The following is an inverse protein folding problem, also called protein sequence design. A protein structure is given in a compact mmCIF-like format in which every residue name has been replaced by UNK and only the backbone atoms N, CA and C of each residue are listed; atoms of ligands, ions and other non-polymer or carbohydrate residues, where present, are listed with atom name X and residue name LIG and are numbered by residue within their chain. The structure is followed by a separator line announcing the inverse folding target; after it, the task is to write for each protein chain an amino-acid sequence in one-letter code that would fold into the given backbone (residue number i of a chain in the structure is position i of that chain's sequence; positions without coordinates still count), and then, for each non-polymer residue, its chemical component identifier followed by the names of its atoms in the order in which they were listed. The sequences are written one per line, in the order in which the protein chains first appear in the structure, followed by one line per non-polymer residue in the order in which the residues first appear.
data_IF_547353158746
#
_entry.id   IF_547353158746
#
_cell.length_a   1.000
_cell.length_b   1.000
_cell.length_c   1.000
_cell.angle_alpha   90.00
_cell.angle_beta   90.00
_cell.angle_gamma   90.00
#
_symmetry.space_group_name_H-M   'P 1'
#
loop_
_entity.id
_entity.type
_entity.pdbx_description
1 polymer ?
#
# COMPACT_ATOMS: atom_id res chain seq x y z
N UNK A 1 2.61 39.28 22.43
CA UNK A 1 2.82 38.25 21.83
C UNK A 1 1.43 37.67 21.52
N UNK A 2 0.80 37.79 20.27
CA UNK A 2 -0.37 36.61 20.08
C UNK A 2 0.33 35.12 20.22
N UNK A 3 -0.04 34.08 20.81
CA UNK A 3 0.89 32.92 20.88
C UNK A 3 0.00 32.64 19.68
N UNK A 4 0.76 31.95 18.20
CA UNK A 4 0.39 31.20 16.79
C UNK A 4 -0.67 29.80 17.96
N UNK A 5 -2.12 30.05 17.05
CA UNK A 5 -2.59 28.72 17.38
C UNK A 5 -2.39 27.79 16.82
N UNK A 6 -2.43 26.66 17.30
CA UNK A 6 -1.99 25.56 17.11
C UNK A 6 -2.33 25.54 15.80
N UNK A 7 -1.16 24.46 14.99
CA UNK A 7 -1.74 23.97 13.59
C UNK A 7 -2.50 22.62 14.19
N UNK A 8 -3.81 22.22 13.16
CA UNK A 8 -4.48 21.63 13.34
C UNK A 8 -4.04 20.73 11.80
N UNK A 9 -3.41 18.95 12.09
CA UNK A 9 -3.06 18.15 11.35
C UNK A 9 -3.90 16.48 11.08
N UNK A 10 -4.33 16.95 9.52
CA UNK A 10 -5.36 15.36 10.12
C UNK A 10 -4.68 14.25 9.02
N UNK A 11 -4.75 13.01 9.74
CA UNK A 11 -3.89 12.33 9.17
C UNK A 11 -5.29 10.60 8.51
N UNK A 12 -5.10 10.09 7.17
CA UNK A 12 -5.81 9.22 7.19
C UNK A 12 -5.12 8.18 6.06
N UNK A 13 -4.88 7.11 6.44
CA UNK A 13 -4.06 5.66 6.06
C UNK A 13 -5.22 4.98 5.18
N UNK A 14 -4.67 4.28 4.21
CA UNK A 14 -5.43 3.24 3.69
C UNK A 14 -6.33 2.16 4.82
N UNK A 15 -5.15 1.97 5.73
CA UNK A 15 -5.46 0.75 7.38
C UNK A 15 -4.51 1.11 8.06
N UNK A 16 -4.96 1.27 9.92
CA UNK A 16 -4.18 1.06 10.60
C UNK A 16 -3.56 -0.24 11.42
N UNK A 17 -4.34 -1.50 10.12
CA UNK A 17 -4.26 -3.37 10.25
C UNK A 17 -2.73 -2.95 9.90
N UNK A 18 -1.82 -2.04 9.08
CA UNK A 18 -0.75 -2.45 9.09
C UNK A 18 0.40 -1.46 9.29
N UNK A 19 1.39 -2.27 10.13
CA UNK A 19 2.58 -1.97 11.03
C UNK A 19 3.14 -0.63 10.64
N UNK A 20 3.40 -0.71 9.18
CA UNK A 20 4.04 0.52 8.39
C UNK A 20 3.53 1.70 8.64
N UNK A 21 1.95 2.02 8.76
CA UNK A 21 1.15 2.83 9.04
C UNK A 21 1.11 3.53 10.32
N UNK A 22 0.75 2.44 11.25
CA UNK A 22 0.79 3.09 12.94
C UNK A 22 2.32 3.61 13.32
N UNK A 23 3.48 2.92 12.89
CA UNK A 23 4.72 3.54 13.16
C UNK A 23 5.07 5.07 12.68
N UNK A 24 4.52 5.09 11.02
CA UNK A 24 4.19 6.31 10.76
C UNK A 24 3.45 7.33 11.68
N UNK A 25 2.56 7.09 11.69
CA UNK A 25 1.46 7.84 12.90
C UNK A 25 2.30 8.24 13.88
N UNK A 26 2.51 7.33 15.05
CA UNK A 26 3.80 7.30 15.73
C UNK A 26 4.74 8.31 15.79
N UNK A 27 5.18 8.39 14.77
CA UNK A 27 6.39 9.33 14.73
C UNK A 27 6.23 10.86 14.43
N UNK A 28 5.43 11.12 13.35
CA UNK A 28 4.84 12.63 13.09
C UNK A 28 3.69 12.60 14.41
N UNK A 29 3.29 12.31 15.42
CA UNK A 29 2.53 12.61 16.31
C UNK A 29 3.40 13.14 17.39
N UNK A 30 4.71 12.59 17.80
CA UNK A 30 5.73 12.87 18.30
C UNK A 30 6.38 14.00 18.22
N UNK A 31 6.52 14.47 16.60
CA UNK A 31 7.31 15.46 15.79
C UNK A 31 6.17 16.40 16.15
N UNK A 32 4.77 16.32 16.06
CA UNK A 32 4.03 17.18 15.69
C UNK A 32 3.52 17.94 17.30
N UNK A 33 3.02 16.98 18.28
CA UNK A 33 2.95 17.09 19.79
C UNK A 33 3.98 18.11 20.39
N UNK A 34 5.05 17.61 20.22
CA UNK A 34 6.24 18.34 20.88
C UNK A 34 6.41 20.06 20.22
N UNK A 35 5.66 20.32 18.77
CA UNK A 35 5.98 21.42 18.75
C UNK A 35 4.64 22.29 19.48
N UNK A 36 3.77 21.54 20.19
CA UNK A 36 2.06 21.56 20.09
C UNK A 36 0.90 22.03 19.29
N UNK A 37 1.54 21.16 18.25
CA UNK A 37 0.46 21.11 17.22
C UNK A 37 -0.16 19.63 17.65
N UNK A 38 -1.54 19.70 17.02
CA UNK A 38 -2.40 18.76 17.27
C UNK A 38 -2.60 18.07 15.92
N UNK A 39 -2.45 16.55 16.04
CA UNK A 39 -2.61 15.31 15.35
C UNK A 39 -4.18 14.94 15.35
N UNK A 40 -4.55 14.84 14.36
CA UNK A 40 -6.43 14.09 14.12
C UNK A 40 -5.97 12.80 13.27
N UNK A 41 -5.82 11.48 13.94
CA UNK A 41 -5.91 10.27 13.03
C UNK A 41 -6.94 9.90 12.72
N UNK A 42 -7.34 9.25 11.23
CA UNK A 42 -8.09 9.05 11.19
C UNK A 42 -7.64 7.25 10.47
N UNK A 43 -8.61 6.28 10.83
CA UNK A 43 -8.44 4.82 9.71
C UNK A 43 -9.93 4.40 9.40
N UNK A 44 -9.83 4.46 8.17
CA UNK A 44 -10.43 3.90 7.23
C UNK A 44 -10.97 2.24 7.04
N UNK A 45 -10.27 1.85 7.43
CA UNK A 45 -9.66 0.28 7.13
C UNK A 45 -10.29 -0.25 5.90
N UNK A 46 -9.50 0.07 4.87
CA UNK A 46 -9.47 -0.63 3.59
C UNK A 46 -10.78 0.32 2.67
N UNK A 47 -11.77 1.44 3.11
CA UNK A 47 -13.10 1.38 2.73
C UNK A 47 -12.81 2.42 2.50
N UNK A 48 -13.14 3.32 0.96
CA UNK A 48 -12.79 4.42 0.43
C UNK A 48 -13.58 5.52 0.53
N UNK A 49 -14.99 4.96 0.69
CA UNK A 49 -16.37 5.66 1.15
C UNK A 49 -16.06 6.18 2.29
N UNK A 50 -15.43 5.33 3.57
CA UNK A 50 -15.26 5.66 4.72
C UNK A 50 -14.41 6.68 4.53
N UNK A 51 -13.30 6.78 3.88
CA UNK A 51 -11.73 7.51 3.86
C UNK A 51 -13.03 8.87 3.07
N UNK A 52 -13.43 8.78 2.37
CA UNK A 52 -13.83 10.31 2.15
C UNK A 52 -14.90 11.18 2.81
N UNK A 53 -15.81 10.32 3.90
CA UNK A 53 -16.45 10.75 4.85
C UNK A 53 -15.29 11.45 6.17
N UNK A 54 -14.42 10.34 6.34
CA UNK A 54 -13.47 11.37 7.02
C UNK A 54 -12.59 11.65 6.66
N UNK A 55 -12.57 12.62 5.63
CA UNK A 55 -11.57 13.77 5.07
C UNK A 55 -13.10 15.03 5.29
N UNK A 56 -13.85 14.67 4.76
CA UNK A 56 -14.97 15.90 5.31
C UNK A 56 -15.23 16.17 6.76
N UNK A 57 -15.01 15.11 7.57
CA UNK A 57 -15.21 15.38 8.93
C UNK A 57 -14.01 15.95 9.39
N UNK A 58 -12.48 15.68 9.27
CA UNK A 58 -11.47 16.30 9.16
C UNK A 58 -11.33 18.08 8.66
N UNK A 59 -12.14 17.86 8.03
CA UNK A 59 -12.36 19.81 7.24
C UNK A 59 -13.37 20.16 7.94
N UNK A 60 -14.04 19.32 8.74
CA UNK A 60 -15.09 20.23 9.65
C UNK A 60 -14.12 20.62 11.57
N UNK A 61 -13.18 20.19 11.16
CA UNK A 61 -12.31 20.29 12.24
C UNK A 61 -11.16 20.98 11.92
N UNK A 62 -11.65 21.88 10.93
CA UNK A 62 -10.43 22.90 10.78
C UNK A 62 -8.95 22.46 10.77
N UNK A 63 -8.67 21.61 9.89
CA UNK A 63 -7.46 20.84 9.80
C UNK A 63 -6.74 22.02 8.69
N UNK A 64 -5.10 22.31 9.04
CA UNK A 64 -4.55 22.97 7.71
C UNK A 64 -3.67 22.52 7.55
N UNK A 65 -3.67 21.17 7.40
CA UNK A 65 -3.11 20.23 6.23
C UNK A 65 -3.33 19.04 6.36
N UNK A 66 -3.54 18.07 4.92
CA UNK A 66 -4.14 16.89 5.50
C UNK A 66 -2.92 15.82 5.19
N UNK A 67 -2.64 14.72 5.93
CA UNK A 67 -1.60 13.53 5.29
C UNK A 67 -2.28 12.64 4.99
N UNK A 68 -2.00 11.90 3.56
CA UNK A 68 -2.94 10.82 2.84
C UNK A 68 -1.95 10.20 2.60
N UNK A 69 -2.64 8.69 2.31
CA UNK A 69 -2.55 7.84 1.95
C UNK A 69 -3.46 7.08 1.37
N UNK A 70 -3.97 7.18 0.53
CA UNK A 70 -5.40 6.63 0.16
C UNK A 70 -5.40 5.56 -0.51
N UNK A 71 -6.60 4.96 0.22
CA UNK A 71 -7.65 3.53 -0.26
C UNK A 71 -7.63 3.32 -1.43
N UNK A 72 -7.92 4.01 -2.49
CA UNK A 72 -8.02 3.83 -3.85
C UNK A 72 -7.60 5.50 -4.49
N UNK A 73 -6.37 5.09 -5.02
CA UNK A 73 -5.43 6.40 -5.83
C UNK A 73 -6.26 6.67 -7.32
N UNK A 74 -7.19 6.45 -7.68
CA UNK A 74 -8.55 7.04 -8.47
C UNK A 74 -9.66 7.47 -7.89
N UNK A 75 -10.16 6.64 -7.17
CA UNK A 75 -11.95 6.66 -6.04
C UNK A 75 -11.35 7.87 -5.21
N UNK A 76 -10.67 8.22 -4.59
CA UNK A 76 -9.66 9.40 -3.74
C UNK A 76 -10.33 10.61 -3.99
N UNK A 77 -9.76 10.87 -5.62
CA UNK A 77 -9.91 12.20 -6.40
C UNK A 77 -11.22 12.77 -5.77
N UNK A 78 -12.76 12.34 -5.49
CA UNK A 78 -13.76 13.66 -5.20
C UNK A 78 -13.45 14.15 -4.00
N UNK A 79 -12.84 13.08 -3.22
CA UNK A 79 -12.36 13.74 -2.07
C UNK A 79 -11.51 15.50 -2.03
N UNK A 80 -10.40 15.00 -2.47
CA UNK A 80 -8.85 15.70 -3.18
C UNK A 80 -9.69 16.88 -3.46
N UNK A 81 -10.66 17.07 -4.09
CA UNK A 81 -11.96 18.02 -4.42
C UNK A 81 -11.92 18.64 -3.59
N UNK A 82 -12.51 18.36 -2.69
CA UNK A 82 -13.42 18.99 -1.60
C UNK A 82 -12.28 19.76 -0.78
N UNK A 83 -10.77 19.16 -0.56
CA UNK A 83 -10.02 19.58 0.31
C UNK A 83 -9.28 20.66 -0.45
N UNK A 84 -8.85 20.48 -1.53
CA UNK A 84 -8.58 21.53 -2.45
C UNK A 84 -9.24 22.91 -2.73
N UNK A 85 -11.41 22.72 -2.99
CA UNK A 85 -12.11 24.08 -2.73
C UNK A 85 -11.88 24.32 -1.09
N UNK A 86 -11.51 23.79 -0.22
CA UNK A 86 -11.42 23.98 1.31
C UNK A 86 -9.82 25.00 1.42
N UNK A 87 -8.90 24.78 0.24
CA UNK A 87 -7.68 25.67 0.92
C UNK A 87 -6.84 24.80 1.66
N UNK A 88 -6.84 23.41 1.81
CA UNK A 88 -5.89 22.65 3.03
C UNK A 88 -4.91 21.83 1.89
N UNK A 89 -3.94 22.36 2.18
CA UNK A 89 -3.09 21.69 1.25
C UNK A 89 -2.80 19.70 1.60
N UNK A 90 -2.33 19.13 1.03
CA UNK A 90 -2.51 17.63 1.06
C UNK A 90 -1.25 17.08 0.90
N UNK A 91 -0.37 16.58 1.28
CA UNK A 91 0.67 15.40 1.48
C UNK A 91 0.20 14.08 1.42
N UNK A 92 0.47 13.53 -0.05
CA UNK A 92 0.42 12.37 0.11
C UNK A 92 1.92 11.07 0.41
N UNK A 93 1.41 10.43 1.51
CA UNK A 93 2.79 9.73 1.48
C UNK A 93 2.25 7.93 1.09
N UNK A 94 3.49 7.37 0.50
CA UNK A 94 3.35 5.92 0.29
C UNK A 94 3.30 5.61 -1.16
N UNK A 95 1.85 6.28 -1.64
CA UNK A 95 1.63 5.58 -2.79
C UNK A 95 0.57 6.67 -3.60
N UNK A 96 0.95 6.89 -4.77
CA UNK A 96 0.98 8.30 -5.23
C UNK A 96 -1.07 8.27 -5.48
N UNK A 97 -1.73 9.32 -5.88
CA UNK A 97 -2.93 9.51 -6.39
C UNK A 97 -2.71 9.25 -7.75
N UNK A 98 -4.20 9.87 -8.55
CA UNK A 98 -3.90 9.45 -10.51
C UNK A 98 -3.80 10.68 -10.77
N UNK A 99 -4.71 11.82 -9.96
CA UNK A 99 -4.03 13.03 -10.31
C UNK A 99 -3.66 14.15 -9.42
N UNK A 100 -2.35 13.90 -9.52
CA UNK A 100 -1.07 15.06 -8.73
C UNK A 100 -1.34 16.46 -8.66
N UNK A 101 -2.07 16.88 -9.37
CA UNK A 101 -2.50 18.23 -9.65
C UNK A 101 -3.49 18.41 -8.56
N UNK A 102 -4.27 17.61 -8.01
CA UNK A 102 -4.97 18.09 -6.89
C UNK A 102 -4.00 17.82 -5.70
N UNK A 103 -2.57 17.79 -5.04
CA UNK A 103 -1.76 17.49 -4.06
C UNK A 103 -0.50 18.37 -4.15
N UNK A 104 -0.09 18.65 -3.09
CA UNK A 104 0.92 19.66 -2.98
C UNK A 104 2.06 19.10 -3.03
N UNK A 105 2.52 17.68 -2.93
CA UNK A 105 3.73 17.02 -2.91
C UNK A 105 3.21 15.48 -2.76
N UNK A 106 4.27 14.43 -2.85
CA UNK A 106 4.13 13.04 -3.07
C UNK A 106 5.38 12.52 -2.27
N UNK A 107 5.22 11.60 -1.36
CA UNK A 107 6.44 11.12 -0.49
C UNK A 107 6.16 9.52 -0.60
N UNK A 108 6.95 8.97 -1.50
CA UNK A 108 7.08 7.21 -2.03
C UNK A 108 8.50 7.04 -2.53
N UNK A 109 8.80 5.86 -1.89
CA UNK A 109 9.56 4.91 -2.81
C UNK A 109 9.37 4.56 -4.04
N UNK A 110 10.28 4.47 -4.60
CA UNK A 110 10.39 4.09 -6.12
C UNK A 110 9.90 2.23 -6.32
N UNK A 111 8.38 1.89 -6.37
CA UNK A 111 7.90 1.30 -5.84
C UNK A 111 8.31 0.14 -7.15
N UNK A 112 8.12 0.66 -8.84
CA UNK A 112 8.37 -0.19 -9.50
C UNK A 112 10.22 -0.31 -9.80
N UNK A 113 10.69 0.18 -9.24
CA UNK A 113 12.27 -0.09 -9.20
C UNK A 113 12.20 -1.28 -8.58
N UNK A 114 11.62 -1.30 -6.99
CA UNK A 114 11.57 -2.12 -6.00
C UNK A 114 10.99 -3.52 -6.70
N UNK A 115 10.22 -3.67 -7.51
CA UNK A 115 10.02 -4.42 -8.46
C UNK A 115 10.76 -5.20 -9.54
N UNK A 116 11.27 -4.35 -10.13
CA UNK A 116 12.26 -4.78 -11.47
C UNK A 116 13.34 -5.67 -10.15
N UNK A 117 13.95 -5.29 -8.74
CA UNK A 117 14.89 -5.56 -8.07
C UNK A 117 14.79 -6.77 -7.44
N UNK A 118 13.47 -7.60 -7.04
CA UNK A 118 12.40 -8.77 -7.17
C UNK A 118 12.98 -9.43 -8.40
N UNK A 119 12.75 -8.92 -9.27
CA UNK A 119 12.63 -9.93 -10.61
C UNK A 119 14.18 -10.46 -10.87
N UNK A 120 15.25 -9.88 -10.76
CA UNK A 120 16.31 -9.14 -11.14
C UNK A 120 17.08 -10.36 -9.99
N UNK A 121 16.56 -10.72 -8.47
CA UNK A 121 16.79 -11.14 -7.50
C UNK A 121 16.46 -12.94 -7.87
N UNK A 122 15.20 -12.93 -8.19
CA UNK A 122 14.90 -14.39 -9.03
C UNK A 122 15.53 -14.90 -9.88
N UNK A 123 15.82 -14.35 -11.13
CA UNK A 123 16.49 -14.71 -12.51
C UNK A 123 18.27 -15.06 -12.11
N UNK A 124 18.46 -14.48 -10.69
CA UNK A 124 19.95 -14.33 -9.93
C UNK A 124 20.17 -15.56 -9.30
N UNK A 125 18.89 -16.41 -8.71
CA UNK A 125 19.05 -17.59 -7.90
C UNK A 125 18.43 -18.77 -8.66
N UNK A 126 17.49 -18.43 -9.67
CA UNK A 126 17.14 -19.53 -10.38
C UNK A 126 17.14 -19.59 -11.83
N UNK A 127 17.15 -20.68 -12.84
CA UNK A 127 17.21 -20.63 -14.26
C UNK A 127 16.15 -20.36 -14.46
N UNK A 128 14.53 -20.85 -13.83
CA UNK A 128 13.17 -20.97 -14.18
C UNK A 128 12.33 -20.69 -13.18
N UNK A 129 11.11 -20.38 -13.37
CA UNK A 129 10.46 -20.65 -12.14
C UNK A 129 8.90 -20.39 -12.59
N UNK A 130 8.01 -20.91 -12.26
CA UNK A 130 6.42 -20.96 -12.10
C UNK A 130 6.04 -19.78 -10.91
N UNK A 131 5.55 -18.51 -11.37
CA UNK A 131 5.20 -17.23 -10.53
C UNK A 131 3.93 -17.38 -10.19
N UNK A 132 3.58 -16.97 -8.57
CA UNK A 132 1.94 -16.77 -7.85
C UNK A 132 2.80 -15.12 -8.16
N UNK A 133 1.45 -14.39 -8.92
CA UNK A 133 1.44 -12.65 -7.86
C UNK A 133 0.67 -12.71 -6.96
N UNK A 134 0.84 -12.03 -5.99
CA UNK A 134 -0.30 -11.93 -4.71
C UNK A 134 -0.06 -10.29 -4.61
N UNK A 135 -1.47 -9.53 -4.89
CA UNK A 135 -1.35 -8.05 -5.60
C UNK A 135 -2.16 -7.25 -4.47
N UNK A 136 -2.03 -5.73 -4.95
CA UNK A 136 -3.52 -4.78 -4.21
C UNK A 136 -3.40 -3.85 -5.36
N UNK A 137 -4.43 -4.17 -6.09
CA UNK A 137 -4.35 -3.37 -7.85
C UNK A 137 -5.18 -1.92 -7.06
N UNK A 138 -5.81 -1.95 -5.80
CA UNK A 138 -6.05 0.00 -5.55
C UNK A 138 -5.56 0.73 -5.35
N UNK A 139 -4.26 0.34 -5.29
CA UNK A 139 -2.56 1.11 -4.95
C UNK A 139 -1.90 0.91 -5.96
N UNK A 140 -1.57 2.80 -6.06
CA UNK A 140 -0.27 2.94 -7.16
C UNK A 140 1.19 2.08 -6.59
N UNK A 141 1.23 2.13 -5.17
CA UNK A 141 2.45 1.52 -4.93
C UNK A 141 2.51 -0.17 -5.23
N UNK A 142 1.38 -0.89 -4.64
CA UNK A 142 1.25 -2.21 -5.00
C UNK A 142 1.26 -2.85 -6.70
N UNK A 143 0.15 -1.58 -7.39
CA UNK A 143 0.49 -1.75 -8.98
C UNK A 143 1.78 -1.33 -9.55
N UNK A 144 2.79 -0.58 -9.32
CA UNK A 144 4.06 0.30 -9.68
C UNK A 144 5.14 -1.28 -9.10
N UNK A 145 5.08 -2.10 -8.21
CA UNK A 145 5.91 -3.45 -7.81
C UNK A 145 5.55 -4.31 -8.16
N UNK A 146 4.27 -4.89 -9.14
CA UNK A 146 3.64 -5.86 -9.43
C UNK A 146 4.39 -5.77 -11.14
N UNK A 147 3.79 -4.30 -11.36
CA UNK A 147 4.44 -3.88 -13.20
C UNK A 147 5.91 -4.46 -12.98
N UNK A 148 6.51 -3.41 -12.30
CA UNK A 148 8.54 -3.49 -12.46
C UNK A 148 8.81 -4.95 -12.36
N UNK A 149 8.49 -5.87 -11.60
CA UNK A 149 8.42 -7.46 -11.60
C UNK A 149 8.24 -8.23 -12.52
N UNK A 150 7.07 -7.78 -13.45
CA UNK A 150 6.59 -8.49 -14.35
C UNK A 150 7.21 -7.53 -15.86
N UNK A 151 7.40 -6.52 -15.66
CA UNK A 151 7.86 -5.77 -16.88
C UNK A 151 9.54 -6.57 -17.24
N UNK A 152 10.06 -6.62 -15.96
CA UNK A 152 11.46 -7.27 -16.12
C UNK A 152 11.49 -8.75 -16.49
N UNK A 153 10.95 -9.60 -16.07
CA UNK A 153 10.35 -11.08 -16.56
C UNK A 153 9.69 -10.93 -17.77
N UNK A 154 9.11 -10.02 -18.46
CA UNK A 154 8.39 -10.31 -19.68
C UNK A 154 9.57 -10.64 -20.72
N UNK A 155 10.33 -10.39 -20.69
CA UNK A 155 11.71 -10.67 -21.77
C UNK A 155 12.24 -12.21 -21.45
N UNK A 156 11.90 -13.12 -20.33
CA UNK A 156 12.53 -14.09 -20.14
C UNK A 156 11.27 -15.14 -20.08
N UNK A 157 11.06 -16.11 -21.02
CA UNK A 157 9.94 -16.77 -20.90
C UNK A 157 10.27 -18.18 -19.87
N UNK A 158 11.29 -18.41 -19.69
CA UNK A 158 11.48 -19.63 -18.56
C UNK A 158 10.70 -19.12 -17.43
N UNK A 159 10.25 -17.85 -16.78
CA UNK A 159 9.58 -17.25 -16.07
C UNK A 159 8.30 -17.08 -16.11
N UNK A 160 7.43 -17.87 -16.13
CA UNK A 160 5.69 -17.86 -16.39
C UNK A 160 5.12 -17.51 -14.96
N UNK A 161 3.93 -16.25 -15.02
CA UNK A 161 3.52 -15.93 -14.05
C UNK A 161 2.01 -17.10 -14.40
N UNK A 162 1.83 -18.15 -13.42
CA UNK A 162 1.02 -19.00 -13.40
C UNK A 162 -0.25 -18.32 -12.93
N UNK A 163 -0.60 -17.62 -11.49
CA UNK A 163 -1.45 -17.51 -11.30
C UNK A 163 -1.33 -15.88 -10.56
N UNK A 164 -2.87 -15.64 -10.13
CA UNK A 164 -2.91 -14.36 -9.39
C UNK A 164 -3.58 -13.67 -8.67
N UNK A 165 -3.53 -13.32 -7.40
CA UNK A 165 -4.77 -12.64 -6.56
C UNK A 165 -4.24 -11.77 -6.19
N UNK A 166 -5.50 -10.79 -5.27
CA UNK A 166 -5.76 -9.45 -4.45
C UNK A 166 -5.85 -9.85 -3.70
N UNK A 167 -4.65 -9.23 -2.90
CA UNK A 167 -4.74 -9.48 -1.01
C UNK A 167 -5.20 -8.21 -0.45
N UNK A 168 -5.45 -7.23 -1.28
CA UNK A 168 -5.82 -5.49 0.08
C UNK A 168 -4.41 -5.72 0.66
N UNK A 169 -3.64 -6.37 0.45
CA UNK A 169 -2.03 -5.75 1.37
C UNK A 169 -1.95 -6.26 2.86
N UNK A 170 -2.94 -7.15 2.84
CA UNK A 170 -3.46 -7.59 4.24
C UNK A 170 -2.92 -8.93 4.39
N UNK A 171 -2.61 -10.10 5.53
CA UNK A 171 -2.30 -11.16 5.64
C UNK A 171 -3.38 -12.18 5.84
N UNK A 172 -4.75 -11.36 5.88
CA UNK A 172 -6.00 -12.15 6.56
C UNK A 172 -6.44 -12.60 5.17
N UNK A 173 -5.93 -11.63 4.56
CA UNK A 173 -6.64 -11.84 2.72
C UNK A 173 -6.00 -12.47 1.84
N UNK A 174 -4.63 -12.18 1.90
CA UNK A 174 -3.27 -13.14 1.47
C UNK A 174 -3.57 -14.61 1.66
N UNK A 175 -3.53 -14.87 2.75
CA UNK A 175 -3.75 -15.99 3.17
C UNK A 175 -4.81 -17.24 2.52
N UNK A 176 -6.17 -16.61 2.85
CA UNK A 176 -7.03 -17.83 2.09
C UNK A 176 -7.42 -17.63 0.78
N UNK A 177 -6.47 -16.31 -0.22
CA UNK A 177 -6.46 -16.38 -1.69
C UNK A 177 -5.24 -17.25 -1.79
N UNK A 178 -4.14 -17.28 -1.44
CA UNK A 178 -3.40 -17.99 -1.60
C UNK A 178 -3.42 -19.85 -1.40
N UNK A 179 -4.44 -19.88 -0.22
CA UNK A 179 -4.78 -20.94 -0.15
C UNK A 179 -5.24 -21.56 -1.03
N UNK A 180 -6.34 -21.00 -1.70
CA UNK A 180 -7.17 -20.93 -3.04
C UNK A 180 -6.58 -21.59 -4.19
N UNK A 181 -5.78 -21.06 -4.25
CA UNK A 181 -5.09 -21.15 -5.25
C UNK A 181 -4.05 -22.51 -5.37
N UNK A 182 -3.48 -22.94 -4.31
CA UNK A 182 -2.88 -24.03 -3.71
C UNK A 182 -4.14 -25.37 -4.41
N UNK A 183 -5.23 -25.06 -3.37
CA UNK A 183 -6.10 -25.98 -3.92
C UNK A 183 -6.77 -25.78 -5.25
N UNK A 184 -6.30 -25.04 -6.21
CA UNK A 184 -7.06 -25.42 -7.68
C UNK A 184 -5.69 -26.25 -8.83
N UNK A 185 -4.50 -26.73 -7.81
CA UNK A 185 -3.78 -27.82 -8.43
C UNK A 185 -2.67 -26.61 -8.63
N UNK A 186 -2.68 -25.44 -8.38
CA UNK A 186 -1.13 -24.25 -8.48
C UNK A 186 -0.30 -24.28 -7.71
N UNK A 187 0.69 -25.05 -8.18
CA UNK A 187 2.21 -25.25 -7.53
C UNK A 187 2.98 -24.28 -8.08
N UNK A 188 3.78 -23.02 -7.28
CA UNK A 188 4.63 -22.23 -7.35
C UNK A 188 5.87 -22.60 -7.26
N UNK A 189 6.89 -22.17 -8.14
CA UNK A 189 8.18 -21.70 -7.43
C UNK A 189 8.41 -20.41 -6.83
N UNK A 190 7.99 -19.71 -7.26
CA UNK A 190 8.51 -18.10 -6.19
C UNK A 190 7.15 -17.79 -6.48
N UNK A 191 6.19 -16.78 -5.04
CA UNK A 191 5.62 -16.39 -5.29
C UNK A 191 5.90 -14.64 -4.95
N UNK A 192 5.43 -13.59 -5.78
CA UNK A 192 5.31 -12.70 -5.51
C UNK A 192 4.61 -11.45 -5.16
N UNK A 193 4.87 -11.15 -3.78
CA UNK A 193 3.76 -10.05 -2.78
C UNK A 193 4.43 -8.91 -2.82
N UNK A 194 3.22 -8.05 -2.76
CA UNK A 194 3.36 -6.80 -2.96
C UNK A 194 3.98 -5.56 -1.52
N UNK A 195 3.76 -6.37 -0.38
CA UNK A 195 4.29 -6.28 0.56
C UNK A 195 4.43 -7.28 1.85
N UNK A 196 4.94 -7.22 3.00
CA UNK A 196 5.34 -7.99 4.18
C UNK A 196 4.27 -8.76 4.35
N UNK A 197 3.02 -8.26 4.89
CA UNK A 197 1.94 -8.74 5.20
C UNK A 197 1.55 -9.71 4.33
N UNK A 198 1.36 -9.09 3.05
CA UNK A 198 0.75 -10.30 2.10
C UNK A 198 1.65 -11.70 1.81
N UNK A 199 3.14 -11.04 2.33
CA UNK A 199 3.94 -12.07 2.05
C UNK A 199 3.73 -13.25 3.32
N UNK A 200 3.87 -12.95 4.34
CA UNK A 200 3.52 -13.37 5.67
C UNK A 200 2.17 -14.08 5.56
N UNK A 201 1.48 -14.24 4.78
CA UNK A 201 -0.14 -15.28 4.33
C UNK A 201 0.19 -15.82 3.41
N UNK A 202 0.96 -15.45 2.49
CA UNK A 202 1.25 -16.38 1.23
C UNK A 202 2.08 -17.66 1.71
N UNK A 203 2.87 -17.20 2.85
CA UNK A 203 3.83 -18.83 3.41
C UNK A 203 3.23 -19.30 4.38
N UNK A 204 2.44 -18.69 5.23
CA UNK A 204 1.41 -19.55 5.87
C UNK A 204 0.39 -20.15 5.14
N UNK A 205 -0.17 -19.84 3.91
CA UNK A 205 -0.75 -20.40 3.19
C UNK A 205 0.29 -22.30 2.75
N UNK A 206 1.12 -21.56 2.15
CA UNK A 206 1.94 -22.50 1.56
C UNK A 206 2.69 -23.39 2.74
N UNK A 207 3.23 -23.31 4.21
CA UNK A 207 3.20 -23.98 4.76
C UNK A 207 2.20 -24.88 5.15
N UNK A 208 0.85 -24.48 5.76
CA UNK A 208 -0.18 -25.80 5.68
C UNK A 208 0.11 -26.73 4.29
N UNK A 209 0.57 -26.01 3.05
CA UNK A 209 0.18 -27.18 2.33
C UNK A 209 1.61 -28.30 1.92
N UNK A 210 2.76 -27.54 2.72
CA UNK A 210 3.65 -28.60 2.85
C UNK A 210 4.84 -27.84 2.13
N UNK A 211 4.82 -26.89 1.52
CA UNK A 211 5.48 -26.36 0.46
C UNK A 211 6.46 -25.10 0.69
N UNK A 212 6.24 -24.65 1.79
CA UNK A 212 7.15 -22.98 2.13
C UNK A 212 8.45 -23.66 1.88
N UNK A 213 9.23 -24.62 2.21
CA UNK A 213 10.51 -25.15 1.88
C UNK A 213 11.18 -24.92 0.25
N UNK A 214 10.06 -24.97 -0.43
CA UNK A 214 10.28 -25.24 -1.63
C UNK A 214 10.25 -24.31 -2.59
N UNK A 215 9.55 -23.45 -1.78
CA UNK A 215 8.77 -22.10 -2.58
C UNK A 215 9.96 -20.61 -2.49
N UNK A 216 10.10 -19.62 -3.24
CA UNK A 216 10.84 -18.73 -2.75
C UNK A 216 9.56 -17.70 -2.62
N UNK A 217 9.76 -17.00 -1.55
CA UNK A 217 8.74 -16.00 -1.40
C UNK A 217 9.22 -14.13 -1.17
#
# INVERSE_FOLDING_TARGET
SQADEPLRIGTTYMTMNNPFYSVIDEELRLVIESRGDILLTRDPALDQERQNEEIRDLLHEDIDLLVLNPVDYREIEPALREVQKAGVPVVVIDSQVSNPDLVACTIASDNYGAGVLCAEHLMNTCDSAKVVLIEHASTKSGMDRIQGFCDTLASHPDFQIIGRADSAGQLEVAMPQMDRLLEQGIVPDAVMCLNDPSALGAMAALQEHGLLEKTTV
#
